data_IF_050195000033
#
_entry.id   IF_050195000033
#
_cell.length_a   1.000
_cell.length_b   1.000
_cell.length_c   1.000
_cell.angle_alpha   90.00
_cell.angle_beta   90.00
_cell.angle_gamma   90.00
#
_symmetry.space_group_name_H-M   'P 1'
#
loop_
_entity.id
_entity.type
_entity.pdbx_description
1 polymer ?
#
# COMPACT_ATOMS: atom_id res chain seq x y z
N UNK A 1 4.52 8.27 -1.50
CA UNK A 1 5.11 7.23 -1.60
C UNK A 1 4.10 6.31 -1.97
N UNK A 2 2.96 5.71 -1.66
CA UNK A 2 1.88 4.74 -2.08
C UNK A 2 1.99 5.60 -3.56
N UNK A 3 1.97 6.35 -4.36
CA UNK A 3 1.47 7.35 -5.60
C UNK A 3 2.66 6.82 -6.49
N UNK A 4 3.80 6.69 -6.39
CA UNK A 4 5.23 6.49 -6.64
C UNK A 4 5.45 4.79 -7.06
N UNK A 5 4.78 4.39 -6.47
CA UNK A 5 4.85 2.99 -6.08
C UNK A 5 3.22 2.10 -7.05
N UNK A 6 2.58 3.40 -7.36
CA UNK A 6 1.14 2.79 -8.21
C UNK A 6 0.19 1.90 -7.03
N UNK A 7 0.37 2.51 -6.08
CA UNK A 7 -0.85 2.25 -4.73
C UNK A 7 -2.01 2.74 -4.77
N UNK A 8 -1.36 4.10 -5.02
CA UNK A 8 -3.02 5.51 -4.87
C UNK A 8 -2.62 6.23 -6.25
N UNK A 9 -3.41 5.95 -6.91
CA UNK A 9 -3.34 6.69 -8.26
C UNK A 9 -4.17 8.15 -7.59
N UNK A 10 -3.94 9.70 -8.31
CA UNK A 10 -4.70 10.36 -7.85
C UNK A 10 -6.69 10.12 -8.76
N UNK A 11 -7.59 10.51 -7.73
CA UNK A 11 -8.83 10.16 -7.87
C UNK A 11 -9.36 10.62 -9.24
N UNK A 12 -10.38 9.61 -9.85
CA UNK A 12 -10.51 9.91 -10.81
C UNK A 12 -9.86 9.84 -12.20
N UNK A 13 -10.19 8.31 -13.06
CA UNK A 13 -9.41 8.22 -14.43
C UNK A 13 -8.60 6.81 -14.58
N UNK A 14 -9.49 6.01 -15.16
CA UNK A 14 -9.09 4.75 -15.76
C UNK A 14 -7.67 4.78 -16.94
N UNK A 15 -6.87 4.09 -16.74
CA UNK A 15 -5.99 4.24 -17.40
C UNK A 15 -4.57 3.05 -17.00
N UNK A 16 -4.60 1.45 -17.83
CA UNK A 16 -3.75 0.64 -17.66
C UNK A 16 -2.08 1.12 -18.58
N UNK A 17 -1.80 2.49 -18.13
CA UNK A 17 -0.62 2.66 -19.28
C UNK A 17 0.55 3.41 -18.48
N UNK A 18 0.64 3.30 -17.13
CA UNK A 18 1.85 3.57 -16.58
C UNK A 18 2.69 2.12 -16.01
N UNK A 19 2.65 1.54 -16.40
CA UNK A 19 3.29 -0.48 -15.83
C UNK A 19 4.44 -0.14 -17.27
N UNK A 20 4.54 0.80 -18.17
CA UNK A 20 5.78 0.29 -18.88
C UNK A 20 7.15 1.05 -18.98
N UNK A 21 7.28 1.82 -18.60
CA UNK A 21 8.59 2.62 -18.64
C UNK A 21 9.47 2.42 -17.93
N UNK A 22 9.44 1.61 -16.94
CA UNK A 22 10.48 1.06 -16.08
C UNK A 22 11.59 0.29 -16.47
N UNK A 23 11.15 -0.42 -17.45
CA UNK A 23 11.54 -1.60 -18.37
C UNK A 23 12.93 -1.30 -19.06
N UNK A 24 13.59 -0.06 -19.03
CA UNK A 24 14.40 -0.01 -20.26
C UNK A 24 16.11 0.10 -19.59
N UNK A 25 16.84 -0.28 -18.48
CA UNK A 25 17.49 0.03 -17.70
C UNK A 25 17.93 -1.27 -16.73
N UNK A 26 17.89 -2.06 -16.90
CA UNK A 26 18.47 -3.11 -16.21
C UNK A 26 18.40 -4.99 -17.45
N UNK A 27 19.20 -4.44 -18.25
CA UNK A 27 19.17 -5.78 -19.33
C UNK A 27 20.93 -5.99 -19.50
N UNK A 28 21.88 -6.14 -18.09
CA UNK A 28 22.98 -6.85 -18.34
C UNK A 28 23.43 -7.54 -16.85
N UNK A 29 23.10 -9.02 -17.30
CA UNK A 29 23.94 -10.17 -16.66
C UNK A 29 23.25 -11.38 -16.23
N UNK A 30 23.25 -12.49 -16.26
CA UNK A 30 22.90 -14.29 -16.61
C UNK A 30 21.71 -14.08 -15.65
N UNK A 31 20.24 -14.59 -16.45
CA UNK A 31 19.21 -14.14 -16.49
C UNK A 31 18.09 -15.15 -15.81
N UNK A 32 18.60 -16.50 -14.89
CA UNK A 32 17.93 -17.18 -14.48
C UNK A 32 17.13 -16.57 -13.39
N UNK A 33 18.00 -16.98 -12.33
CA UNK A 33 17.28 -16.34 -10.63
C UNK A 33 16.99 -15.02 -10.73
N UNK A 34 17.55 -14.05 -11.28
CA UNK A 34 17.36 -12.95 -11.24
C UNK A 34 15.86 -12.34 -11.94
N UNK A 35 15.18 -13.10 -12.62
CA UNK A 35 14.53 -13.33 -13.54
C UNK A 35 13.01 -13.97 -12.66
N UNK A 36 13.14 -14.75 -11.87
CA UNK A 36 12.46 -15.16 -10.54
C UNK A 36 11.92 -14.33 -9.30
N UNK A 37 13.18 -13.89 -9.13
CA UNK A 37 13.03 -12.77 -7.98
C UNK A 37 12.57 -11.59 -8.26
N UNK A 38 12.48 -11.09 -9.61
CA UNK A 38 12.21 -9.89 -10.21
C UNK A 38 10.74 -10.11 -10.17
N UNK A 39 10.31 -11.40 -11.05
CA UNK A 39 8.50 -11.85 -10.83
C UNK A 39 8.27 -12.20 -9.41
N UNK A 40 8.72 -13.02 -8.60
CA UNK A 40 8.18 -12.80 -7.16
C UNK A 40 7.91 -11.01 -6.36
N UNK A 41 9.05 -10.35 -6.83
CA UNK A 41 8.57 -8.76 -6.15
C UNK A 41 7.67 -8.39 -6.69
N UNK A 42 7.20 -8.61 -8.51
CA UNK A 42 5.96 -7.89 -8.86
C UNK A 42 4.81 -8.84 -8.36
N UNK A 43 4.62 -9.94 -8.13
CA UNK A 43 3.10 -10.74 -7.33
C UNK A 43 3.08 -10.19 -6.11
N UNK A 44 4.55 -9.86 -5.10
CA UNK A 44 4.08 -9.52 -3.87
C UNK A 44 3.59 -8.10 -4.05
N UNK A 45 4.21 -7.18 -4.58
CA UNK A 45 3.52 -5.64 -4.79
C UNK A 45 2.24 -5.62 -5.40
N UNK A 46 1.73 -6.80 -6.49
CA UNK A 46 0.68 -6.67 -7.13
C UNK A 46 -0.50 -7.17 -5.79
N UNK A 47 0.27 -8.01 -4.89
CA UNK A 47 -1.00 -8.94 -3.84
C UNK A 47 -0.99 -7.56 -2.89
N UNK A 48 0.07 -6.78 -2.63
CA UNK A 48 -0.48 -5.53 -1.59
C UNK A 48 -1.05 -4.22 -1.96
N UNK A 49 -1.23 -4.36 -3.46
CA UNK A 49 -2.06 -3.47 -3.91
C UNK A 49 -3.36 -3.89 -4.09
N UNK A 50 -4.05 -5.15 -4.36
CA UNK A 50 -4.79 -5.98 -4.22
C UNK A 50 -5.55 -6.06 -2.63
N UNK A 51 -4.59 -5.86 -1.78
CA UNK A 51 -5.07 -6.02 -0.26
C UNK A 51 -5.60 -4.46 -0.08
N UNK A 52 -4.89 -3.29 -0.29
CA UNK A 52 -5.40 -2.25 -0.17
C UNK A 52 -6.28 -2.22 -0.63
N UNK A 53 -6.76 -1.67 -1.90
CA UNK A 53 -8.17 -1.77 -2.39
C UNK A 53 -9.58 -2.31 -1.70
N UNK A 54 -8.83 -4.13 -1.42
CA UNK A 54 -10.27 -4.24 -0.90
C UNK A 54 -10.42 -4.22 0.30
N UNK A 55 -9.31 -3.99 1.33
CA UNK A 55 -9.68 -3.02 2.18
C UNK A 55 -10.00 -1.91 2.44
N UNK A 56 -9.79 -1.09 1.29
CA UNK A 56 -10.57 0.37 1.22
C UNK A 56 -11.47 0.32 0.77
N UNK A 57 -12.65 -0.77 -0.42
CA UNK A 57 -14.16 -0.96 -0.42
C UNK A 57 -14.39 -1.01 0.86
N UNK A 58 -14.12 -1.99 1.45
CA UNK A 58 -14.66 -2.73 2.39
C UNK A 58 -15.34 -1.12 4.25
N UNK A 59 -13.79 -0.40 4.17
CA UNK A 59 -13.87 0.79 4.88
C UNK A 59 -14.96 1.83 4.25
N UNK A 60 -14.77 1.75 2.91
CA UNK A 60 -15.92 3.17 2.21
C UNK A 60 -16.97 2.39 2.65
N UNK A 61 -17.89 1.07 2.50
CA UNK A 61 -18.89 0.50 2.68
C UNK A 61 -19.26 0.60 4.30
N UNK A 62 -18.47 0.34 5.22
CA UNK A 62 -18.65 0.27 6.39
C UNK A 62 -18.91 1.85 6.84
N UNK A 63 -18.34 2.64 6.60
CA UNK A 63 -18.45 3.98 6.26
C UNK A 63 -20.36 5.17 6.00
N UNK A 64 -20.27 4.19 5.27
CA UNK A 64 -21.29 4.19 4.28
C UNK A 64 -23.17 3.86 4.98
N UNK A 65 -22.74 2.99 5.91
CA UNK A 65 -23.66 1.87 6.40
C UNK A 65 -23.76 2.39 7.33
N UNK A 66 -22.68 2.85 8.23
CA UNK A 66 -22.30 3.79 9.76
C UNK A 66 -22.98 4.97 9.52
N UNK A 67 -22.83 5.74 8.42
CA UNK A 67 -23.26 7.21 8.45
C UNK A 67 -24.83 7.38 8.02
N UNK A 68 -25.48 6.16 7.38
CA UNK A 68 -26.66 6.01 7.42
C UNK A 68 -27.35 5.50 8.40
N UNK A 69 -26.79 4.58 9.68
CA UNK A 69 -27.04 4.38 10.54
C UNK A 69 -27.49 5.20 11.82
N UNK A 70 -26.86 5.86 11.68
CA UNK A 70 -26.47 6.92 12.62
C UNK A 70 -27.38 8.39 12.56
N UNK A 71 -27.53 8.80 11.13
CA UNK A 71 -28.66 9.51 10.24
C UNK A 71 -29.92 9.11 10.40
N UNK A 72 -30.33 8.05 10.40
CA UNK A 72 -31.88 7.67 10.88
C UNK A 72 -32.15 7.48 12.32
N UNK A 73 -30.81 7.52 13.13
CA UNK A 73 -31.04 7.35 14.37
C UNK A 73 -31.20 8.75 15.15
N UNK A 74 -30.24 9.31 14.50
CA UNK A 74 -30.74 10.82 15.17
C UNK A 74 -31.98 11.80 14.46
N UNK A 75 -32.33 11.39 13.55
CA UNK A 75 -33.82 11.39 12.91
C UNK A 75 -35.19 10.94 13.69
N UNK A 76 -34.76 9.50 14.33
CA UNK A 76 -35.71 9.12 15.24
C UNK A 76 -35.54 9.54 16.72
N UNK A 77 -34.46 9.69 17.67
CA UNK A 77 -34.71 10.42 18.18
C UNK A 77 -34.82 12.29 18.55
N UNK A 78 -34.91 12.81 17.43
CA UNK A 78 -35.54 13.95 17.25
C UNK A 78 -37.07 14.22 17.08
N UNK A 79 -37.54 12.97 17.38
CA UNK A 79 -38.96 12.82 17.20
C UNK A 79 -39.92 12.98 18.53
N UNK A 80 -38.62 12.05 19.59
CA UNK A 80 -39.44 11.99 20.67
C UNK A 80 -38.44 12.78 22.01
N UNK A 81 -37.56 13.43 21.45
CA UNK A 81 -37.11 14.51 22.03
C UNK A 81 -36.26 15.52 21.45
N UNK A 82 -36.78 16.84 21.49
CA UNK A 82 -36.38 18.13 20.30
C UNK A 82 -34.09 17.72 20.83
N UNK A 83 -33.52 17.58 19.64
CA UNK A 83 -32.22 17.41 19.44
C UNK A 83 -31.83 18.94 18.61
N UNK A 84 -30.64 19.62 18.74
CA UNK A 84 -30.28 20.61 18.49
C UNK A 84 -29.60 20.57 17.48
N UNK A 85 -29.48 21.08 15.98
CA UNK A 85 -28.76 20.71 14.77
C UNK A 85 -27.38 21.02 15.10
N UNK A 86 -26.84 22.06 15.95
CA UNK A 86 -25.49 21.94 17.08
C UNK A 86 -25.04 20.31 17.33
N UNK A 87 -25.67 19.46 17.94
CA UNK A 87 -25.34 18.24 18.66
C UNK A 87 -25.19 17.34 17.31
N UNK A 88 -26.20 17.11 16.44
CA UNK A 88 -26.18 16.58 15.39
C UNK A 88 -24.72 16.88 14.30
N UNK A 89 -24.58 18.05 14.43
CA UNK A 89 -23.43 18.41 13.27
C UNK A 89 -21.84 17.49 14.48
N UNK A 90 -21.39 17.86 15.60
CA UNK A 90 -20.82 17.21 16.53
C UNK A 90 -20.34 15.71 16.65
N UNK A 91 -21.78 15.10 16.26
CA UNK A 91 -21.60 14.00 16.43
C UNK A 91 -21.22 13.45 15.31
N UNK A 92 -21.61 14.12 14.03
CA UNK A 92 -21.18 13.59 12.52
C UNK A 92 -19.75 13.89 12.23
N UNK A 93 -19.45 15.05 12.72
CA UNK A 93 -17.83 15.42 12.92
C UNK A 93 -16.82 14.63 13.78
N UNK A 94 -17.72 14.04 14.79
CA UNK A 94 -16.94 13.33 15.87
C UNK A 94 -16.29 11.61 14.91
N UNK A 95 -17.70 11.12 14.35
CA UNK A 95 -17.51 10.16 13.17
C UNK A 95 -16.40 10.18 12.07
N UNK A 96 -16.56 11.49 11.33
CA UNK A 96 -15.50 11.53 10.43
C UNK A 96 -13.80 11.77 10.75
N UNK A 97 -13.74 12.52 11.85
CA UNK A 97 -12.24 12.14 12.25
C UNK A 97 -12.01 11.06 12.76
N UNK A 98 -12.85 10.10 13.30
CA UNK A 98 -12.59 8.60 13.25
C UNK A 98 -12.36 8.07 12.00
N UNK A 99 -12.95 8.12 11.27
CA UNK A 99 -12.76 7.34 9.49
C UNK A 99 -11.70 7.56 8.88
N UNK A 100 -11.22 8.93 9.02
CA UNK A 100 -9.94 9.89 8.44
C UNK A 100 -8.81 8.88 9.48
N UNK A 101 -9.33 8.96 10.67
CA UNK A 101 -7.84 7.90 11.56
C UNK A 101 -7.38 6.36 10.87
N UNK A 102 -8.98 5.93 11.32
CA UNK A 102 -8.89 4.27 10.24
C UNK A 102 -7.99 4.20 8.88
N UNK A 103 -8.71 5.35 7.89
CA UNK A 103 -8.31 5.73 6.67
C UNK A 103 -6.12 5.50 6.58
N UNK A 104 -6.10 6.66 7.36
CA UNK A 104 -4.83 6.97 7.67
C UNK A 104 -4.04 5.84 7.98
N UNK A 105 -4.56 4.83 9.24
CA UNK A 105 -3.96 3.79 9.68
C UNK A 105 -3.31 2.63 8.48
N UNK A 106 -4.86 2.66 7.52
CA UNK A 106 -4.78 1.67 6.45
C UNK A 106 -3.65 2.31 5.30
N UNK A 107 -3.55 3.53 4.77
CA UNK A 107 -2.02 4.20 4.14
C UNK A 107 -0.66 3.85 4.76
N UNK A 108 -1.11 3.82 6.47
CA UNK A 108 0.32 3.54 7.09
C UNK A 108 0.66 2.24 6.81
N UNK A 109 0.19 1.29 7.29
CA UNK A 109 0.35 -0.22 7.32
C UNK A 109 0.87 -0.59 5.66
N UNK A 110 -0.21 0.04 4.97
CA UNK A 110 0.12 -0.41 2.98
C UNK A 110 1.93 0.04 2.86
N UNK A 111 1.80 1.15 3.03
CA UNK A 111 3.34 1.71 2.74
C UNK A 111 4.35 0.98 3.67
N UNK A 112 4.26 0.53 4.76
CA UNK A 112 5.11 -0.15 5.67
C UNK A 112 5.40 -1.45 4.93
N UNK A 113 4.12 -2.15 4.33
CA UNK A 113 4.57 -3.19 3.61
C UNK A 113 5.42 -3.05 2.79
N UNK A 114 5.22 -1.88 1.66
CA UNK A 114 5.93 -1.69 0.91
C UNK A 114 7.56 -1.28 0.72
N UNK A 115 7.91 -0.14 1.95
CA UNK A 115 8.93 -0.44 3.03
C UNK A 115 9.68 -1.69 3.00
N UNK A 116 9.57 -2.86 3.00
CA UNK A 116 9.64 -4.04 4.31
C UNK A 116 9.61 -4.73 2.90
N UNK A 117 9.34 -4.80 1.50
CA UNK A 117 9.13 -5.50 0.65
C UNK A 117 10.24 -4.83 -0.26
N UNK A 118 10.73 -3.23 -0.29
CA UNK A 118 11.57 -3.24 -1.20
C UNK A 118 12.88 -3.15 -0.22
N UNK A 119 12.91 -2.80 0.55
CA UNK A 119 14.24 -3.61 1.76
C UNK A 119 14.74 -4.71 1.49
N UNK A 120 13.64 -6.13 1.66
CA UNK A 120 13.85 -7.15 1.42
C UNK A 120 14.44 -7.62 0.05
N UNK A 121 14.65 -6.59 -0.85
CA UNK A 121 14.72 -6.86 -2.48
C UNK A 121 16.35 -6.06 -2.99
N UNK A 122 16.20 -4.85 -2.30
CA UNK A 122 17.44 -4.62 -2.53
C UNK A 122 18.58 -5.33 -1.67
N UNK A 123 18.44 -6.04 -0.28
CA UNK A 123 19.15 -6.61 0.75
C UNK A 123 20.20 -7.74 0.22
N UNK A 124 18.44 -8.26 -0.71
CA UNK A 124 19.34 -9.71 -1.52
C UNK A 124 20.38 -9.58 -2.45
N UNK A 125 19.83 -8.15 -3.25
CA UNK A 125 20.86 -8.19 -4.43
C UNK A 125 22.53 -7.45 -4.00
N UNK A 126 22.06 -7.05 -2.17
CA UNK A 126 23.78 -6.53 -2.23
C UNK A 126 24.19 -7.71 -1.64
N UNK A 127 23.72 -8.64 -0.82
CA UNK A 127 23.91 -10.25 -0.57
C UNK A 127 25.09 -11.19 -1.98
N UNK A 128 24.50 -10.52 -2.64
CA UNK A 128 25.09 -11.59 -4.42
C UNK A 128 25.84 -10.53 -4.81
N UNK A 129 26.52 -9.40 -4.52
CA UNK A 129 27.03 -8.66 -5.26
C UNK A 129 28.48 -8.96 -3.92
N UNK A 130 28.05 -9.15 -3.05
CA UNK A 130 29.45 -8.99 -1.59
C UNK A 130 29.33 -10.67 -1.96
N UNK A 131 28.68 -11.62 -1.57
CA UNK A 131 29.37 -12.92 -2.14
C UNK A 131 30.28 -13.10 -3.09
N UNK A 132 29.86 -12.74 -4.12
CA UNK A 132 30.98 -13.02 -5.32
C UNK A 132 32.43 -11.85 -5.16
N UNK A 133 32.74 -11.07 -4.62
CA UNK A 133 33.59 -10.24 -4.04
C UNK A 133 34.69 -10.91 -3.26
N UNK A 134 33.88 -11.48 -2.19
CA UNK A 134 34.41 -12.54 -1.14
C UNK A 134 35.35 -13.92 -1.79
N UNK A 135 33.96 -14.82 -2.90
CA UNK A 135 34.63 -15.93 -3.45
C UNK A 135 36.14 -15.08 -4.75
N UNK A 136 36.26 -14.15 -5.09
CA UNK A 136 37.54 -13.31 -5.47
C UNK A 136 38.44 -13.37 -5.17
N UNK A 137 38.27 -12.96 -3.79
CA UNK A 137 39.69 -13.15 -2.96
C UNK A 137 40.26 -14.30 -2.24
N UNK A 138 39.24 -15.11 -2.47
CA UNK A 138 39.86 -16.38 -1.87
C UNK A 138 40.39 -17.40 -3.00
N UNK A 139 40.21 -17.29 -4.15
CA UNK A 139 40.56 -17.37 -5.48
C UNK A 139 42.34 -17.14 -5.81
N UNK A 140 42.17 -15.15 -5.25
CA UNK A 140 43.72 -15.00 -5.54
C UNK A 140 44.46 -15.28 -4.38
N UNK A 141 43.72 -15.67 -3.33
CA UNK A 141 45.31 -16.11 -2.45
C UNK A 141 45.12 -17.55 -2.39
N UNK A 142 44.69 -18.18 -3.77
CA UNK A 142 44.71 -19.81 -3.70
C UNK A 142 45.55 -20.21 -4.87
N UNK A 143 46.13 -18.94 -5.84
CA UNK A 143 47.02 -18.84 -7.10
C UNK A 143 48.17 -18.46 -6.59
N UNK A 144 48.84 -18.28 -5.46
CA UNK A 144 49.63 -17.43 -5.41
C UNK A 144 50.60 -18.67 -4.02
#
# INVERSE_FOLDING_TARGET
MLIAEGVAGPEKGGGAGAAANASAAASSGPGGDNAIEHSDYRAKLSQIRQIYHQELEKYEQACNEFTTHVMNLLREQSRTRPITPKEIERMVQIIHRKFSSIQMQLKQSTCEAVMILRSRFLDARVRRRNRGAGSMSVLYSFVR
#
